data_IF_351541905598
#
_entry.id   IF_351541905598
#
_cell.length_a   1.000
_cell.length_b   1.000
_cell.length_c   1.000
_cell.angle_alpha   90.00
_cell.angle_beta   90.00
_cell.angle_gamma   90.00
#
_symmetry.space_group_name_H-M   'P 1'
#
loop_
_entity.id
_entity.type
_entity.pdbx_description
1 polymer ?
#
# COMPACT_ATOMS: atom_id res chain seq x y z
N UNK A 1 4.11 -9.55 -7.56
CA UNK A 1 5.00 -8.60 -8.52
C UNK A 1 6.05 -8.05 -7.42
N UNK A 2 6.58 -7.72 -6.22
CA UNK A 2 7.28 -6.92 -5.90
C UNK A 2 8.66 -7.36 -6.39
N UNK A 3 9.14 -9.03 -5.91
CA UNK A 3 10.04 -9.37 -6.66
C UNK A 3 10.56 -9.28 -8.03
N UNK A 4 9.55 -9.44 -8.49
CA UNK A 4 9.84 -9.23 -10.45
C UNK A 4 10.24 -7.72 -10.57
N UNK A 5 9.59 -6.58 -10.22
CA UNK A 5 10.22 -5.57 -9.97
C UNK A 5 10.79 -4.96 -11.38
N UNK A 6 8.87 -5.06 -12.19
CA UNK A 6 8.91 -5.15 -13.82
C UNK A 6 9.59 -3.84 -13.77
N UNK A 7 8.93 -2.51 -13.67
CA UNK A 7 9.65 -0.98 -13.98
C UNK A 7 11.05 -0.75 -13.85
N UNK A 8 11.59 0.06 -14.30
CA UNK A 8 12.55 1.10 -13.75
C UNK A 8 12.88 1.83 -12.82
N UNK A 9 11.61 2.33 -12.18
CA UNK A 9 11.47 3.29 -11.21
C UNK A 9 9.51 3.41 -11.21
N UNK A 10 9.22 3.49 -10.06
CA UNK A 10 7.83 3.71 -9.42
C UNK A 10 6.86 2.53 -8.96
N UNK A 11 7.31 1.23 -8.74
CA UNK A 11 6.85 0.05 -8.37
C UNK A 11 6.38 -0.37 -6.99
N UNK A 12 7.00 0.32 -5.86
CA UNK A 12 6.22 0.35 -5.07
C UNK A 12 4.58 1.28 -5.39
N UNK A 13 4.48 2.31 -5.29
CA UNK A 13 3.15 3.12 -5.21
C UNK A 13 1.93 1.96 -6.47
N UNK A 14 2.40 1.64 -7.84
CA UNK A 14 1.81 1.52 -8.98
C UNK A 14 1.33 0.54 -8.44
N UNK A 15 2.55 -0.90 -7.48
CA UNK A 15 1.84 -2.14 -6.97
C UNK A 15 0.91 -2.23 -5.75
N UNK A 16 1.04 -1.36 -4.91
CA UNK A 16 0.06 -0.83 -3.58
C UNK A 16 -1.03 -0.64 -4.26
N UNK A 17 -0.95 0.04 -5.41
CA UNK A 17 -2.57 0.62 -6.16
C UNK A 17 -3.38 -1.19 -7.10
N UNK A 18 -2.39 -1.47 -7.80
CA UNK A 18 -2.79 -2.76 -7.95
C UNK A 18 -3.09 -3.77 -6.95
N UNK A 19 -2.09 -3.97 -6.19
CA UNK A 19 -3.03 -4.69 -4.77
C UNK A 19 -4.06 -4.56 -3.95
N UNK A 20 -4.71 -3.19 -4.06
CA UNK A 20 -6.14 -2.84 -3.77
C UNK A 20 -6.89 -2.60 -4.85
N UNK A 21 -6.84 -2.76 -5.47
CA UNK A 21 -7.84 -3.63 -6.78
C UNK A 21 -7.79 -4.82 -6.40
N UNK A 22 -6.83 -5.47 -6.48
CA UNK A 22 -7.34 -7.16 -6.09
C UNK A 22 -7.84 -7.53 -5.19
N UNK A 23 -7.69 -7.17 -4.21
CA UNK A 23 -8.53 -7.39 -2.72
C UNK A 23 -10.12 -6.37 -2.68
N UNK A 24 -10.20 -5.66 -3.21
CA UNK A 24 -11.67 -5.08 -3.58
C UNK A 24 -12.11 -6.22 -4.75
N UNK A 25 -11.56 -6.09 -5.17
CA UNK A 25 -12.27 -7.22 -6.64
C UNK A 25 -12.08 -8.73 -6.01
N UNK A 26 -11.81 -8.97 -4.63
CA UNK A 26 -11.53 -10.99 -4.34
C UNK A 26 -12.65 -11.07 -2.98
N UNK A 27 -12.10 -9.70 -2.18
CA UNK A 27 -12.73 -9.85 -0.67
C UNK A 27 -13.60 -8.91 -0.07
N UNK A 28 -13.41 -7.45 -1.39
CA UNK A 28 -14.53 -6.45 -1.09
C UNK A 28 -13.74 -5.58 -0.01
N UNK A 29 -12.72 -5.38 0.15
CA UNK A 29 -11.53 -4.76 1.20
C UNK A 29 -10.54 -4.07 0.55
N UNK A 30 -10.20 -3.11 1.39
CA UNK A 30 -8.93 -2.23 0.52
C UNK A 30 -7.81 -2.26 2.29
N UNK A 31 -6.90 -2.08 1.61
CA UNK A 31 -5.96 -1.62 2.81
C UNK A 31 -6.01 -0.56 2.81
N UNK A 32 -5.96 0.26 4.55
CA UNK A 32 -6.01 1.75 5.05
C UNK A 32 -4.44 2.19 5.18
N UNK A 33 -3.86 2.52 3.97
CA UNK A 33 -2.53 2.51 4.07
C UNK A 33 -1.63 3.71 4.92
N UNK A 34 -3.03 4.54 5.70
CA UNK A 34 -2.62 5.42 6.69
C UNK A 34 -2.54 4.72 8.18
N UNK A 35 -2.80 3.20 8.56
CA UNK A 35 -2.34 2.67 9.35
C UNK A 35 -1.71 2.29 9.29
N UNK A 36 -0.76 1.99 8.09
CA UNK A 36 0.55 1.24 8.45
C UNK A 36 1.94 2.02 8.62
N UNK A 37 2.14 1.27 9.30
CA UNK A 37 3.55 2.28 9.62
C UNK A 37 4.61 2.51 8.69
N UNK A 38 5.72 3.38 8.29
CA UNK A 38 6.33 3.02 6.85
C UNK A 38 7.64 2.30 7.48
N UNK A 39 7.80 2.23 8.66
CA UNK A 39 9.36 1.69 9.00
C UNK A 39 8.94 -0.33 8.66
N UNK A 40 7.91 -0.30 9.62
CA UNK A 40 7.69 -1.44 9.58
C UNK A 40 7.09 -2.14 8.22
N UNK A 41 6.63 -1.89 7.23
CA UNK A 41 6.21 -1.78 5.68
C UNK A 41 7.41 -2.32 5.27
N UNK A 42 8.39 -1.25 4.71
CA UNK A 42 9.66 -1.18 4.47
C UNK A 42 10.21 -2.98 4.72
N UNK A 43 10.76 -3.04 6.01
CA UNK A 43 11.49 -3.98 6.82
C UNK A 43 10.30 -5.47 6.31
N UNK A 44 8.96 -5.33 6.17
CA UNK A 44 8.22 -6.41 6.22
C UNK A 44 8.23 -6.74 4.79
N UNK A 45 8.70 -5.54 3.51
CA UNK A 45 8.55 -5.77 2.06
C UNK A 45 10.17 -6.37 1.74
N UNK A 46 11.44 -5.90 2.08
CA UNK A 46 12.71 -6.37 2.77
C UNK A 46 12.79 -8.05 2.65
N UNK A 47 11.93 -8.56 3.63
CA UNK A 47 12.05 -9.82 4.18
C UNK A 47 11.19 -10.50 3.38
N UNK A 48 10.17 -9.91 2.29
CA UNK A 48 9.16 -11.13 2.10
C UNK A 48 9.55 -11.78 1.08
N UNK A 49 10.73 -11.57 0.36
CA UNK A 49 11.25 -12.55 -0.39
C UNK A 49 11.77 -13.96 0.16
N UNK A 50 11.54 -13.99 1.38
CA UNK A 50 12.20 -14.99 2.08
C UNK A 50 10.85 -15.81 3.20
N UNK A 51 10.17 -14.52 3.73
CA UNK A 51 8.96 -14.76 4.52
C UNK A 51 8.01 -13.77 3.94
N UNK A 52 7.04 -14.27 4.01
CA UNK A 52 5.44 -13.13 3.89
C UNK A 52 4.61 -12.79 5.10
N UNK A 53 4.99 -13.37 6.20
CA UNK A 53 3.90 -14.00 7.33
C UNK A 53 3.93 -12.52 8.10
N UNK A 54 5.08 -11.33 8.10
CA UNK A 54 5.34 -10.35 8.62
C UNK A 54 4.46 -9.24 8.16
N UNK A 55 4.62 -9.15 6.80
CA UNK A 55 4.10 -8.22 5.89
C UNK A 55 2.34 -8.82 5.69
N UNK A 56 2.13 -9.98 5.63
CA UNK A 56 0.77 -10.77 6.12
C UNK A 56 0.12 -10.12 6.90
N UNK A 57 0.05 -10.02 7.92
CA UNK A 57 -0.60 -9.55 9.28
C UNK A 57 0.11 -8.15 9.10
N UNK A 58 0.56 -7.38 8.56
CA UNK A 58 0.61 -5.67 9.03
C UNK A 58 -0.37 -5.78 8.00
N UNK A 59 -0.64 -6.09 6.97
CA UNK A 59 -1.80 -5.67 5.85
C UNK A 59 -3.20 -6.15 6.74
N UNK A 60 -3.26 -7.55 7.13
CA UNK A 60 -4.64 -8.21 7.66
C UNK A 60 -4.83 -7.01 8.76
N UNK A 61 -3.93 -6.61 9.37
CA UNK A 61 -4.35 -5.51 10.73
C UNK A 61 -5.60 -4.29 10.02
N UNK A 62 -4.96 -4.08 8.76
CA UNK A 62 -4.87 -2.78 7.90
C UNK A 62 -5.97 -2.54 7.41
N UNK A 63 -6.67 -3.77 7.05
CA UNK A 63 -7.79 -4.17 5.91
C UNK A 63 -9.09 -3.03 6.88
N UNK A 64 -9.79 -2.40 5.25
CA UNK A 64 -10.88 -1.90 5.46
C UNK A 64 -12.10 -2.94 4.41
N UNK A 65 -13.33 -2.29 4.94
CA UNK A 65 -14.54 -2.59 4.60
C UNK A 65 -15.23 -1.17 3.39
N UNK A 66 -14.18 -0.49 3.86
CA UNK A 66 -15.21 0.89 2.96
C UNK A 66 -14.50 1.35 2.05
N UNK A 67 -14.16 0.41 1.05
CA UNK A 67 -13.81 0.30 -0.52
C UNK A 67 -14.60 1.41 -1.50
N UNK A 68 -15.46 2.09 -1.26
CA UNK A 68 -16.03 3.23 -1.78
C UNK A 68 -15.29 4.92 -1.34
N UNK A 69 -14.96 4.86 -0.19
CA UNK A 69 -14.40 5.73 0.79
C UNK A 69 -13.38 6.53 -0.55
N UNK A 70 -13.47 7.53 -0.90
CA UNK A 70 -12.17 8.60 -1.47
C UNK A 70 -11.50 9.21 -0.72
N UNK A 71 -12.03 9.47 0.49
CA UNK A 71 -10.52 9.60 1.80
C UNK A 71 -9.92 8.94 1.83
N UNK A 72 -10.23 7.94 2.47
CA UNK A 72 -9.58 6.20 2.10
C UNK A 72 -8.35 6.13 1.38
N UNK A 73 -8.73 6.14 -0.14
CA UNK A 73 -7.89 6.33 -1.16
C UNK A 73 -7.01 7.53 -1.32
N UNK A 74 -7.34 8.69 -1.17
CA UNK A 74 -6.27 10.01 -1.58
C UNK A 74 -5.09 9.78 -0.14
N UNK A 75 -5.72 9.50 1.04
CA UNK A 75 -4.86 9.27 2.15
C UNK A 75 -3.56 8.19 1.76
N UNK A 76 -4.37 6.93 1.00
CA UNK A 76 -3.51 6.13 0.86
C UNK A 76 -2.80 6.42 0.09
N UNK A 77 -2.93 6.94 -1.40
CA UNK A 77 -2.03 7.72 -2.19
C UNK A 77 -1.00 8.36 -1.67
N UNK A 78 -1.47 9.35 -0.94
CA UNK A 78 -0.52 10.77 0.15
C UNK A 78 0.53 9.59 0.92
N UNK A 79 0.26 8.61 1.66
CA UNK A 79 1.14 7.55 2.44
C UNK A 79 1.88 6.36 1.64
N UNK A 80 1.73 6.32 0.77
CA UNK A 80 2.47 5.33 -0.34
C UNK A 80 3.06 6.34 -0.99
N UNK A 81 3.02 7.44 -1.45
CA UNK A 81 4.21 8.71 -1.72
C UNK A 81 5.40 8.67 -0.64
N UNK A 82 4.81 9.14 0.84
CA UNK A 82 5.51 9.06 1.87
C UNK A 82 6.66 8.16 1.89
N UNK A 83 6.02 6.45 1.90
CA UNK A 83 6.69 5.49 2.21
C UNK A 83 8.10 5.94 1.24
N UNK A 84 7.86 6.71 -0.19
CA UNK A 84 9.24 6.51 -1.04
C UNK A 84 9.88 8.41 -1.13
N UNK A 85 9.44 8.39 0.27
CA UNK A 85 10.12 10.06 0.61
C UNK A 85 9.64 11.23 -0.28
N UNK A 86 8.27 11.08 -0.81
CA UNK A 86 7.57 12.13 -1.49
C UNK A 86 6.64 13.00 -0.63
N UNK A 87 6.63 14.15 -0.08
CA UNK A 87 5.82 14.55 1.02
C UNK A 87 4.81 16.17 0.58
N UNK A 88 5.51 16.52 -0.69
CA UNK A 88 5.41 18.07 -0.77
C UNK A 88 3.90 18.68 -1.06
N UNK A 89 2.71 17.41 -1.72
CA UNK A 89 1.27 17.90 -2.02
C UNK A 89 0.26 16.63 -1.49
N UNK A 90 -0.72 17.15 -1.28
CA UNK A 90 -1.81 16.52 -0.98
C UNK A 90 -2.53 15.86 -1.84
N UNK A 91 -3.04 14.31 -1.88
CA UNK A 91 -3.37 14.50 -3.39
C UNK A 91 -5.35 15.09 -3.56
N UNK A 92 -5.72 14.98 -2.74
CA UNK A 92 -6.75 16.15 -2.61
C UNK A 92 -7.24 17.28 -2.70
N UNK A 93 -5.69 18.12 -2.51
CA UNK A 93 -5.55 19.50 -3.51
C UNK A 93 -5.32 19.32 -4.52
N UNK A 94 -5.24 18.33 -5.27
CA UNK A 94 -4.92 18.38 -6.87
C UNK A 94 -6.09 17.87 -7.72
#
# INVERSE_FOLDING_TARGET
MNVAHPFREGNGRATRIWLDLILKQSLGQVVDWSQVNPEDYLLAMERSPIRTRELSQLLQESLSSDVHNRKVYMKGVDQSYAYEGYQLFQTEDL
#
